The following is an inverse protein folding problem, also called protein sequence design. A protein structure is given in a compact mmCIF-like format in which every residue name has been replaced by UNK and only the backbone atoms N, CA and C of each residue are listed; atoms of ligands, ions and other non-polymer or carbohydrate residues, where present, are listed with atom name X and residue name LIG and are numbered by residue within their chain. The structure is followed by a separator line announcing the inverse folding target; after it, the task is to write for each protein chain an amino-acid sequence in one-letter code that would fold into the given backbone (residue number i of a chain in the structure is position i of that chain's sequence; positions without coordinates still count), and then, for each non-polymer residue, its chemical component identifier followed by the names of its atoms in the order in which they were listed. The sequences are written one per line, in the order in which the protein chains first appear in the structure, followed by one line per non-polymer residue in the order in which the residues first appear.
data_IF_864979521470
#
_entry.id   IF_864979521470
#
_cell.length_a   1.000
_cell.length_b   1.000
_cell.length_c   1.000
_cell.angle_alpha   90.00
_cell.angle_beta   90.00
_cell.angle_gamma   90.00
#
_symmetry.space_group_name_H-M   'P 1'
#
loop_
_entity.id
_entity.type
_entity.pdbx_description
1 polymer ?
#
# COMPACT_ATOMS: atom_id res chain seq x y z
N UNK A 1 33.20 -18.67 -5.91
CA UNK A 1 32.80 -20.64 -5.42
C UNK A 1 32.79 -20.28 -3.59
N UNK A 2 31.83 -20.70 -3.17
CA UNK A 2 31.21 -20.45 -1.58
C UNK A 2 31.98 -21.64 -0.98
N UNK A 3 32.08 -21.46 0.14
CA UNK A 3 32.61 -22.74 1.39
C UNK A 3 31.92 -22.58 2.71
N UNK A 4 31.39 -23.86 2.84
CA UNK A 4 30.55 -23.85 4.28
C UNK A 4 30.55 -25.30 4.90
N UNK A 5 30.29 -25.39 6.27
CA UNK A 5 30.17 -26.55 6.78
C UNK A 5 29.12 -27.31 6.65
N UNK A 6 29.54 -28.66 5.84
CA UNK A 6 28.45 -29.46 6.04
C UNK A 6 28.42 -30.59 7.50
N UNK A 7 27.36 -29.93 7.86
CA UNK A 7 27.00 -30.55 9.31
C UNK A 7 25.68 -31.79 8.78
N UNK A 8 25.41 -32.56 9.97
CA UNK A 8 24.47 -34.05 9.95
C UNK A 8 22.80 -33.08 9.93
N UNK A 9 22.80 -32.02 10.48
CA UNK A 9 21.66 -31.21 10.20
C UNK A 9 20.74 -30.61 8.68
N UNK A 10 21.86 -30.52 7.88
CA UNK A 10 21.56 -29.76 6.77
C UNK A 10 21.34 -28.25 6.97
N UNK A 11 22.15 -27.45 8.13
CA UNK A 11 22.23 -26.14 7.88
C UNK A 11 24.14 -26.05 7.10
N UNK A 12 24.10 -25.32 6.34
CA UNK A 12 25.24 -24.81 5.84
C UNK A 12 25.58 -23.35 6.08
N UNK A 13 26.78 -23.41 7.39
CA UNK A 13 26.82 -22.18 7.43
C UNK A 13 28.44 -21.81 6.69
N UNK A 14 28.67 -20.38 6.44
CA UNK A 14 29.87 -20.10 6.05
C UNK A 14 30.89 -20.12 6.50
N UNK A 15 32.37 -20.86 6.54
CA UNK A 15 33.40 -20.34 6.79
C UNK A 15 34.11 -19.31 5.96
N UNK A 16 35.00 -18.42 7.07
CA UNK A 16 35.55 -17.57 6.32
C UNK A 16 37.48 -18.12 6.64
N UNK A 17 37.96 -17.63 5.84
CA UNK A 17 39.34 -17.48 5.98
C UNK A 17 40.82 -18.61 5.94
N UNK A 18 39.34 -19.57 4.79
CA UNK A 18 40.13 -20.42 4.04
C UNK A 18 40.61 -20.43 2.68
N UNK A 19 41.78 -21.08 2.95
CA UNK A 19 42.14 -20.78 1.50
C UNK A 19 41.79 -22.21 0.59
N UNK A 20 41.47 -21.64 -0.76
CA UNK A 20 40.81 -22.73 -1.89
C UNK A 20 41.68 -22.18 -3.21
N UNK A 21 42.13 -24.18 -3.75
CA UNK A 21 42.83 -23.62 -4.85
C UNK A 21 41.85 -23.97 -5.94
N UNK A 22 42.04 -22.87 -6.66
CA UNK A 22 41.07 -23.15 -8.24
C UNK A 22 41.91 -24.04 -9.26
N UNK A 23 41.74 -24.91 -10.05
CA UNK A 23 42.58 -25.54 -11.18
C UNK A 23 41.73 -25.72 -12.51
N UNK A 24 41.96 -25.04 -13.39
CA UNK A 24 40.99 -24.71 -14.55
C UNK A 24 41.77 -25.90 -15.37
N UNK A 25 41.14 -26.45 -15.95
CA UNK A 25 41.30 -27.88 -16.89
C UNK A 25 40.75 -27.67 -18.14
N UNK A 26 40.65 -28.43 -19.58
CA UNK A 26 40.42 -28.60 -20.48
C UNK A 26 39.47 -29.85 -20.43
N UNK A 27 38.78 -30.46 -21.02
CA UNK A 27 38.52 -32.09 -21.43
C UNK A 27 39.39 -33.05 -20.96
N UNK A 28 41.03 -33.11 -21.67
CA UNK A 28 41.75 -33.95 -21.75
C UNK A 28 42.23 -34.27 -19.86
N UNK A 29 41.88 -33.10 -18.79
CA UNK A 29 42.32 -32.83 -17.94
C UNK A 29 43.43 -31.95 -17.85
N UNK A 30 44.07 -31.30 -18.61
CA UNK A 30 45.23 -30.59 -18.29
C UNK A 30 44.74 -29.45 -18.18
N UNK A 31 45.92 -28.33 -17.78
CA UNK A 31 45.92 -27.31 -16.69
C UNK A 31 46.02 -26.50 -17.69
N UNK A 32 44.84 -25.84 -17.93
CA UNK A 32 44.45 -24.90 -19.26
C UNK A 32 44.26 -23.13 -18.48
N UNK A 33 44.77 -22.05 -19.33
CA UNK A 33 44.54 -20.46 -18.93
C UNK A 33 45.03 -20.24 -17.44
N UNK A 34 44.93 -19.34 -16.46
CA UNK A 34 45.49 -18.43 -15.50
C UNK A 34 44.19 -18.46 -14.88
N UNK A 35 44.14 -18.32 -13.09
CA UNK A 35 43.43 -17.56 -12.51
C UNK A 35 43.66 -16.78 -11.45
N UNK A 36 43.61 -15.46 -11.35
CA UNK A 36 43.40 -14.70 -10.91
C UNK A 36 42.31 -14.44 -9.76
N UNK A 37 42.84 -14.62 -8.72
CA UNK A 37 42.10 -14.04 -7.13
C UNK A 37 41.85 -12.80 -7.02
N UNK A 38 40.92 -12.44 -6.59
CA UNK A 38 40.55 -10.87 -6.00
C UNK A 38 40.75 -11.17 -4.43
N UNK A 39 40.51 -12.46 -4.01
CA UNK A 39 40.42 -12.78 -2.61
C UNK A 39 41.27 -14.01 -2.52
N UNK A 40 42.40 -14.16 -0.84
CA UNK A 40 43.24 -14.82 -1.62
C UNK A 40 42.40 -16.63 -0.35
N UNK A 41 41.50 -15.41 0.49
CA UNK A 41 40.79 -16.44 1.47
C UNK A 41 39.39 -16.04 1.95
N UNK A 42 38.82 -17.09 2.19
CA UNK A 42 37.34 -16.79 2.09
C UNK A 42 36.60 -15.46 2.93
N UNK A 43 35.82 -15.25 2.24
CA UNK A 43 35.36 -13.61 3.04
C UNK A 43 34.29 -14.06 4.45
N UNK A 44 33.99 -13.03 4.98
CA UNK A 44 32.38 -13.35 5.99
C UNK A 44 31.27 -14.37 5.67
N UNK A 45 31.22 -14.26 4.18
CA UNK A 45 30.20 -15.11 3.62
C UNK A 45 30.81 -16.48 3.06
N UNK A 46 31.91 -16.75 3.17
CA UNK A 46 32.82 -18.03 3.13
C UNK A 46 32.94 -18.22 1.28
N UNK A 47 32.85 -16.97 0.74
CA UNK A 47 33.21 -16.75 -1.33
C UNK A 47 34.64 -16.57 -1.30
N UNK A 48 35.05 -17.18 -2.00
CA UNK A 48 36.53 -16.74 -3.40
C UNK A 48 35.86 -15.87 -4.16
N UNK A 49 36.34 -15.10 -4.76
CA UNK A 49 36.04 -14.39 -6.25
C UNK A 49 37.81 -14.74 -7.14
N UNK A 50 37.26 -14.76 -8.41
CA UNK A 50 38.47 -15.17 -9.38
C UNK A 50 38.13 -14.83 -10.64
N UNK A 51 38.89 -14.60 -11.54
CA UNK A 51 38.96 -14.39 -12.95
C UNK A 51 39.58 -15.30 -13.44
N UNK A 52 39.00 -16.10 -14.55
CA UNK A 52 39.49 -17.36 -15.06
C UNK A 52 40.33 -16.38 -16.75
N UNK A 53 41.72 -16.49 -16.62
CA UNK A 53 41.98 -15.72 -18.03
C UNK A 53 42.53 -17.36 -18.95
N UNK A 54 41.85 -17.28 -20.26
CA UNK A 54 41.86 -18.12 -21.64
C UNK A 54 43.20 -18.03 -21.88
N UNK A 55 43.86 -17.07 -21.60
CA UNK A 55 45.50 -16.49 -22.24
C UNK A 55 45.37 -16.62 -23.97
N UNK A 56 43.84 -16.13 -24.18
CA UNK A 56 43.41 -16.13 -25.96
C UNK A 56 43.25 -17.07 -26.50
N UNK A 57 42.82 -18.26 -26.18
CA UNK A 57 42.59 -19.51 -26.30
C UNK A 57 40.77 -19.92 -26.04
N UNK A 58 39.76 -19.87 -26.65
CA UNK A 58 38.54 -20.06 -26.37
C UNK A 58 38.64 -21.79 -26.16
N UNK A 59 37.47 -22.01 -25.09
CA UNK A 59 37.12 -23.39 -24.92
C UNK A 59 35.69 -23.28 -24.97
N UNK A 60 34.75 -23.57 -25.77
CA UNK A 60 33.57 -23.65 -26.10
C UNK A 60 32.93 -25.70 -26.70
N UNK A 61 32.27 -26.08 -25.39
CA UNK A 61 31.27 -26.77 -25.31
C UNK A 61 30.31 -27.01 -27.10
N UNK A 62 31.13 -28.18 -27.68
CA UNK A 62 30.11 -28.23 -28.41
C UNK A 62 29.01 -29.07 -28.46
N UNK A 63 27.60 -28.65 -28.69
CA UNK A 63 26.48 -29.53 -27.94
C UNK A 63 26.25 -30.59 -29.47
N UNK A 64 27.06 -30.81 -30.46
CA UNK A 64 26.38 -32.38 -31.14
C UNK A 64 27.69 -33.57 -30.25
N UNK A 65 28.40 -32.93 -29.70
CA UNK A 65 29.62 -33.88 -29.18
C UNK A 65 29.04 -34.15 -27.79
N UNK A 66 27.74 -34.84 -27.33
CA UNK A 66 27.06 -34.61 -26.05
C UNK A 66 27.59 -35.84 -25.28
N UNK A 67 28.72 -36.60 -25.24
CA UNK A 67 29.29 -37.24 -24.55
C UNK A 67 30.73 -36.73 -24.07
N UNK A 68 31.04 -35.46 -23.99
CA UNK A 68 32.46 -34.73 -23.95
C UNK A 68 31.88 -33.37 -23.41
N UNK A 69 32.47 -32.86 -22.79
CA UNK A 69 32.58 -31.35 -22.04
C UNK A 69 33.79 -30.70 -22.33
N UNK A 70 33.47 -29.89 -23.70
CA UNK A 70 34.96 -29.30 -24.09
C UNK A 70 35.45 -27.74 -23.83
N UNK A 71 34.14 -26.96 -23.03
CA UNK A 71 34.57 -25.95 -22.27
C UNK A 71 35.41 -26.41 -20.85
N UNK A 72 35.23 -25.18 -19.99
CA UNK A 72 36.86 -24.93 -19.11
C UNK A 72 35.87 -25.78 -17.82
N UNK A 73 36.67 -26.92 -17.15
CA UNK A 73 36.32 -27.37 -15.51
C UNK A 73 36.93 -26.52 -14.88
N UNK A 74 36.57 -25.93 -13.81
CA UNK A 74 37.39 -25.20 -12.56
C UNK A 74 37.17 -26.54 -11.54
N UNK A 75 38.16 -27.08 -10.71
CA UNK A 75 38.21 -27.97 -10.07
C UNK A 75 38.78 -26.89 -8.75
N UNK A 76 37.59 -26.97 -7.61
CA UNK A 76 37.68 -26.50 -6.18
C UNK A 76 38.03 -27.33 -5.89
N UNK A 77 39.42 -27.16 -5.09
CA UNK A 77 39.70 -28.04 -3.76
C UNK A 77 40.21 -27.00 -2.15
N UNK A 78 40.05 -27.94 -1.45
CA UNK A 78 40.82 -27.65 -0.16
C UNK A 78 41.89 -28.56 0.50
N UNK A 79 42.83 -28.09 0.65
CA UNK A 79 44.29 -28.92 0.78
C UNK A 79 44.28 -30.17 -0.54
N UNK A 80 44.63 -31.50 -0.49
CA UNK A 80 44.76 -32.07 -1.57
C UNK A 80 43.55 -32.96 -2.30
N UNK A 81 42.16 -32.64 -1.44
CA UNK A 81 41.02 -32.70 -1.89
C UNK A 81 39.99 -32.04 -3.13
N UNK A 82 39.79 -32.72 -4.08
CA UNK A 82 38.94 -32.08 -5.24
C UNK A 82 37.55 -32.05 -4.27
N UNK A 83 36.96 -30.66 -3.82
CA UNK A 83 36.14 -30.29 -3.28
C UNK A 83 34.67 -30.68 -4.30
N UNK A 84 34.48 -29.97 -5.05
CA UNK A 84 33.48 -29.92 -6.27
C UNK A 84 34.70 -28.94 -7.74
N UNK A 85 33.54 -28.96 -8.55
CA UNK A 85 33.71 -28.63 -9.81
C UNK A 85 32.92 -27.48 -10.62
N UNK A 86 33.31 -26.49 -11.40
CA UNK A 86 32.41 -26.13 -12.08
C UNK A 86 32.55 -25.68 -13.34
N UNK A 87 31.62 -25.48 -14.25
CA UNK A 87 31.78 -25.73 -16.01
C UNK A 87 31.39 -24.42 -16.68
N UNK A 88 32.10 -23.97 -17.21
CA UNK A 88 32.07 -22.75 -18.11
C UNK A 88 31.98 -22.86 -19.20
N UNK A 89 31.65 -22.24 -20.36
CA UNK A 89 32.09 -21.24 -21.81
C UNK A 89 32.96 -20.39 -21.94
N UNK A 90 34.20 -20.56 -22.63
CA UNK A 90 34.79 -19.41 -22.72
C UNK A 90 34.83 -19.18 -24.15
N UNK A 91 34.33 -17.91 -24.66
CA UNK A 91 33.84 -17.79 -25.89
C UNK A 91 35.12 -16.80 -26.48
N UNK A 92 35.38 -16.68 -27.86
CA UNK A 92 36.04 -15.52 -28.25
C UNK A 92 35.48 -13.96 -28.47
N UNK A 93 36.59 -13.53 -27.71
CA UNK A 93 36.23 -12.16 -27.73
C UNK A 93 35.08 -11.17 -28.59
N UNK A 94 35.62 -11.78 -29.91
CA UNK A 94 34.63 -11.08 -30.64
C UNK A 94 32.94 -11.52 -30.63
N UNK A 95 32.64 -12.41 -30.01
CA UNK A 95 31.13 -12.63 -29.80
C UNK A 95 31.03 -12.74 -28.47
N UNK A 96 31.45 -12.38 -27.52
CA UNK A 96 31.03 -11.53 -26.50
C UNK A 96 30.99 -9.89 -26.39
N UNK A 97 32.49 -9.46 -26.56
CA UNK A 97 32.13 -8.32 -26.80
C UNK A 97 31.93 -6.94 -28.24
N UNK A 98 30.80 -6.02 -27.48
CA UNK A 98 30.54 -5.73 -25.99
C UNK A 98 29.78 -5.64 -25.50
N UNK A 99 29.49 -5.88 -24.27
CA UNK A 99 28.53 -6.00 -23.19
C UNK A 99 27.70 -4.54 -23.00
N UNK A 100 26.49 -5.14 -22.75
CA UNK A 100 25.67 -3.68 -22.85
C UNK A 100 25.03 -4.45 -20.93
N UNK A 101 25.31 -3.32 -20.44
CA UNK A 101 25.01 -2.98 -18.90
C UNK A 101 23.79 -1.61 -18.99
N UNK A 102 22.25 -2.51 -19.01
CA UNK A 102 21.27 -1.67 -18.40
C UNK A 102 20.88 -1.46 -17.14
N UNK A 103 20.48 -0.51 -16.49
CA UNK A 103 19.78 -0.17 -15.29
C UNK A 103 17.84 -0.92 -15.84
N UNK A 104 17.16 -1.78 -15.14
CA UNK A 104 16.30 -1.77 -15.58
C UNK A 104 15.17 -0.77 -14.33
N UNK A 105 13.75 -0.21 -15.39
CA UNK A 105 13.18 0.89 -14.45
C UNK A 105 12.55 0.00 -13.09
N UNK A 106 12.87 0.46 -11.82
CA UNK A 106 12.54 0.14 -10.86
C UNK A 106 10.67 0.28 -10.65
N UNK A 107 10.23 -0.52 -10.19
CA UNK A 107 8.74 -0.17 -9.83
C UNK A 107 8.19 0.73 -9.17
N UNK A 108 9.08 1.52 -8.07
CA UNK A 108 8.67 2.44 -7.43
C UNK A 108 10.20 3.68 -7.95
N UNK A 109 9.73 4.99 -8.13
CA UNK A 109 11.11 5.35 -7.91
C UNK A 109 10.93 6.29 -6.71
N UNK A 110 10.34 6.16 -5.45
CA UNK A 110 10.00 6.74 -4.74
C UNK A 110 10.10 6.38 -3.40
N UNK A 111 11.09 6.37 -2.69
CA UNK A 111 11.32 6.27 -0.71
C UNK A 111 11.15 7.62 -0.10
N UNK A 112 11.03 7.08 1.12
CA UNK A 112 10.71 8.00 2.32
C UNK A 112 11.51 8.54 3.06
N UNK A 113 11.98 9.29 3.58
CA UNK A 113 12.87 9.91 5.15
C UNK A 113 12.13 9.09 6.70
N UNK A 114 13.15 8.42 7.16
CA UNK A 114 12.32 8.28 8.43
C UNK A 114 11.01 7.51 8.74
N UNK A 115 10.52 7.04 7.78
CA UNK A 115 9.89 5.58 8.01
C UNK A 115 10.65 4.43 7.73
N UNK A 116 10.32 3.56 8.58
CA UNK A 116 11.29 2.38 8.95
C UNK A 116 11.38 1.49 7.74
N UNK A 117 10.36 1.34 6.89
CA UNK A 117 10.77 0.40 5.56
C UNK A 117 10.27 0.79 3.89
N UNK A 118 9.95 1.89 3.67
CA UNK A 118 10.19 2.16 2.03
C UNK A 118 11.46 1.99 1.62
N UNK A 119 11.67 0.96 0.61
CA UNK A 119 13.00 0.52 0.08
C UNK A 119 12.46 0.28 -1.56
N UNK A 120 13.05 0.32 -2.45
CA UNK A 120 13.21 -0.14 -3.50
C UNK A 120 14.14 -1.05 -4.36
N UNK A 121 13.52 -1.56 -4.91
CA UNK A 121 14.48 -2.75 -6.08
C UNK A 121 14.89 -2.39 -6.85
N UNK A 122 16.16 -2.24 -7.58
CA UNK A 122 17.30 -1.88 -8.89
C UNK A 122 17.78 -2.87 -9.18
N UNK A 123 17.43 -2.96 -10.38
CA UNK A 123 18.09 -4.18 -11.32
C UNK A 123 18.61 -3.88 -12.22
N UNK A 124 20.22 -4.49 -12.32
CA UNK A 124 20.88 -4.34 -14.05
C UNK A 124 20.70 -5.34 -14.12
N UNK A 125 20.31 -5.44 -16.04
CA UNK A 125 20.39 -6.21 -16.83
C UNK A 125 22.08 -6.66 -17.15
N UNK A 126 22.50 -7.67 -17.79
CA UNK A 126 23.74 -7.65 -18.29
C UNK A 126 23.78 -8.24 -19.92
N UNK A 127 23.91 -8.05 -20.79
CA UNK A 127 24.10 -8.96 -21.96
C UNK A 127 25.40 -8.85 -22.88
N UNK A 128 25.58 -9.81 -23.45
CA UNK A 128 26.48 -10.17 -24.38
C UNK A 128 26.66 -9.53 -25.71
N UNK A 129 27.49 -9.31 -26.82
CA UNK A 129 27.34 -8.53 -27.69
C UNK A 129 25.90 -9.47 -28.70
N UNK A 130 25.95 -10.76 -28.30
CA UNK A 130 24.67 -11.69 -29.15
C UNK A 130 23.62 -11.45 -28.47
N UNK A 131 23.30 -10.41 -27.26
CA UNK A 131 21.85 -10.42 -26.26
C UNK A 131 22.06 -11.28 -26.09
N UNK A 132 22.84 -12.35 -25.43
CA UNK A 132 22.71 -13.34 -24.84
C UNK A 132 22.89 -12.80 -22.90
N UNK A 133 22.04 -13.44 -22.42
CA UNK A 133 22.28 -13.31 -20.67
C UNK A 133 23.30 -13.84 -19.93
N UNK A 134 24.61 -13.30 -19.20
CA UNK A 134 25.44 -13.09 -18.37
C UNK A 134 25.34 -13.53 -17.35
N UNK A 135 25.42 -14.78 -16.91
CA UNK A 135 24.97 -15.13 -14.98
C UNK A 135 26.68 -14.70 -14.51
N UNK A 136 26.17 -14.56 -12.93
CA UNK A 136 27.61 -15.01 -12.21
C UNK A 136 28.67 -13.68 -12.33
N UNK A 137 28.22 -12.82 -12.86
CA UNK A 137 29.06 -11.53 -13.05
C UNK A 137 28.83 -10.50 -11.62
N UNK A 138 29.32 -9.71 -11.01
CA UNK A 138 29.52 -9.18 -9.49
C UNK A 138 29.50 -7.51 -10.73
N UNK A 139 28.46 -7.15 -10.41
CA UNK A 139 27.75 -5.56 -10.77
C UNK A 139 28.28 -4.88 -9.29
N UNK A 140 28.71 -3.59 -9.48
CA UNK A 140 28.86 -3.01 -8.33
C UNK A 140 27.82 -1.62 -8.53
N UNK A 141 27.04 -1.35 -7.02
CA UNK A 141 26.07 -0.13 -7.35
C UNK A 141 26.24 0.63 -6.61
N UNK A 142 26.06 1.89 -6.81
CA UNK A 142 26.45 3.06 -6.02
C UNK A 142 25.36 4.16 -6.25
N UNK A 143 24.84 4.80 -5.36
CA UNK A 143 24.16 5.97 -5.10
C UNK A 143 24.80 7.36 -4.36
N UNK A 144 24.34 8.41 -5.03
CA UNK A 144 25.07 9.61 -4.51
C UNK A 144 24.42 10.31 -2.75
N UNK A 145 22.84 9.52 -2.80
CA UNK A 145 22.36 10.70 -1.43
C UNK A 145 21.61 9.22 -0.65
N UNK A 146 21.18 8.60 -1.15
CA UNK A 146 20.71 7.24 -0.30
C UNK A 146 21.45 6.12 -0.05
N UNK A 147 20.84 4.96 0.83
CA UNK A 147 21.72 3.88 0.55
C UNK A 147 21.61 2.57 -0.21
N UNK A 148 22.20 1.94 -0.85
CA UNK A 148 22.08 0.85 -1.91
C UNK A 148 23.13 -0.01 -1.58
N UNK A 149 22.48 -1.22 -1.25
CA UNK A 149 23.50 -3.00 -1.45
C UNK A 149 24.49 -2.67 -2.57
N UNK A 150 25.73 -2.75 -1.94
CA UNK A 150 26.99 -1.95 -3.17
C UNK A 150 27.18 -3.20 -4.30
N UNK A 151 26.77 -4.33 -4.09
CA UNK A 151 27.20 -5.14 -5.37
C UNK A 151 26.21 -6.22 -5.63
N UNK A 152 25.68 -7.28 -6.34
CA UNK A 152 25.39 -8.38 -6.64
C UNK A 152 25.70 -9.34 -7.68
N UNK A 153 25.77 -10.14 -7.58
CA UNK A 153 26.18 -11.21 -8.84
C UNK A 153 24.82 -11.17 -9.47
N UNK A 154 25.11 -11.40 -11.15
CA UNK A 154 24.18 -11.39 -12.22
C UNK A 154 23.26 -13.31 -11.88
N UNK A 155 22.07 -13.30 -12.24
CA UNK A 155 21.56 -14.27 -12.00
C UNK A 155 21.50 -15.18 -13.48
N UNK A 156 20.30 -16.37 -13.46
CA UNK A 156 20.94 -17.27 -14.85
C UNK A 156 20.26 -16.59 -15.84
N UNK A 157 19.38 -15.59 -15.55
CA UNK A 157 18.94 -14.56 -16.91
C UNK A 157 20.14 -13.09 -16.52
N UNK A 158 20.80 -12.91 -16.10
CA UNK A 158 21.79 -11.70 -16.48
C UNK A 158 21.61 -10.60 -15.47
N UNK A 159 20.36 -10.58 -14.41
CA UNK A 159 20.17 -9.63 -13.46
C UNK A 159 20.31 -10.33 -12.14
N UNK A 160 21.07 -8.85 -11.93
CA UNK A 160 21.73 -8.56 -10.09
C UNK A 160 20.48 -7.60 -9.84
N UNK A 161 20.51 -7.82 -8.53
CA UNK A 161 18.89 -7.15 -8.12
C UNK A 161 19.68 -6.97 -6.89
N UNK A 162 19.59 -4.94 -6.44
CA UNK A 162 19.79 -4.62 -4.95
C UNK A 162 18.75 -3.93 -4.48
N UNK A 163 18.58 -3.74 -2.89
CA UNK A 163 17.95 -2.57 -2.45
C UNK A 163 18.19 -1.49 -2.01
N UNK A 164 17.92 -0.44 -2.54
CA UNK A 164 17.86 1.10 -2.00
C UNK A 164 16.51 1.53 -1.42
N UNK A 165 17.27 2.18 -0.31
CA UNK A 165 16.36 3.30 0.70
C UNK A 165 17.15 4.38 0.97
N UNK A 166 15.90 5.13 1.93
CA UNK A 166 16.67 6.45 1.83
C UNK A 166 18.18 6.40 2.84
N UNK A 167 18.10 5.28 3.93
CA UNK A 167 19.47 5.09 4.96
C UNK A 167 19.60 5.89 5.68
N UNK A 168 20.24 6.24 5.67
CA UNK A 168 21.74 7.86 6.81
C UNK A 168 21.07 9.03 5.91
N UNK A 169 20.92 8.75 4.69
CA UNK A 169 20.46 10.14 4.12
C UNK A 169 20.29 11.29 5.14
N UNK A 170 20.58 12.36 5.21
CA UNK A 170 20.23 13.33 6.41
C UNK A 170 20.69 14.84 5.20
N UNK A 171 19.54 15.20 5.26
CA UNK A 171 19.55 16.53 4.64
C UNK A 171 19.48 17.93 5.43
N UNK A 172 20.13 17.90 6.60
CA UNK A 172 20.53 18.83 7.53
C UNK A 172 19.73 19.59 7.70
N UNK A 173 19.68 20.97 7.94
CA UNK A 173 18.75 22.25 8.32
C UNK A 173 17.96 22.68 6.94
N UNK A 174 17.95 22.18 5.92
CA UNK A 174 17.27 22.33 4.14
C UNK A 174 15.76 22.22 4.58
N UNK A 175 14.91 22.95 4.09
CA UNK A 175 13.63 23.53 4.19
C UNK A 175 12.59 22.83 2.73
N UNK A 176 14.05 21.80 2.03
CA UNK A 176 13.40 21.00 0.77
C UNK A 176 13.16 19.96 1.25
N UNK A 177 11.75 19.26 0.95
CA UNK A 177 11.03 17.78 1.21
C UNK A 177 10.95 16.62 0.22
N UNK A 178 12.21 17.07 -1.13
CA UNK A 178 12.24 15.91 -2.03
C UNK A 178 13.71 16.33 -2.65
N UNK A 179 14.28 15.14 -2.70
CA UNK A 179 15.44 15.02 -3.03
C UNK A 179 15.40 13.85 -4.16
N UNK A 180 16.31 14.53 -5.52
CA UNK A 180 16.70 13.59 -6.86
C UNK A 180 18.49 13.11 -6.04
N UNK A 181 17.54 11.69 -6.19
CA UNK A 181 19.83 10.83 -6.45
C UNK A 181 19.85 9.87 -6.99
N UNK A 182 20.88 10.25 -7.98
CA UNK A 182 21.35 9.03 -9.36
C UNK A 182 21.71 7.99 -8.44
N UNK A 183 21.38 6.37 -9.13
CA UNK A 183 21.94 5.24 -8.79
C UNK A 183 22.32 5.00 -9.92
N UNK A 184 23.64 4.53 -9.58
CA UNK A 184 24.86 3.99 -11.16
C UNK A 184 25.20 2.54 -11.01
N UNK A 185 24.83 1.68 -11.76
CA UNK A 185 25.35 0.58 -11.89
C UNK A 185 26.43 0.80 -12.88
N UNK A 186 27.87 -0.24 -12.76
CA UNK A 186 28.80 -0.49 -13.19
C UNK A 186 29.31 -1.78 -13.20
N UNK A 187 29.90 -1.72 -14.44
CA UNK A 187 31.05 -3.17 -14.43
C UNK A 187 32.11 -3.03 -15.49
N UNK A 188 33.40 -3.84 -15.21
CA UNK A 188 34.48 -4.12 -15.69
C UNK A 188 35.05 -4.97 -15.75
N UNK A 189 35.02 -5.69 -17.04
CA UNK A 189 35.23 -6.70 -17.31
C UNK A 189 37.08 -6.65 -17.28
N UNK A 190 37.77 -8.04 -17.07
CA UNK A 190 39.17 -7.64 -16.81
C UNK A 190 39.76 -7.64 -17.93
N UNK A 191 39.48 -8.13 -19.09
CA UNK A 191 39.80 -8.27 -19.92
C UNK A 191 39.59 -7.23 -21.00
N UNK A 192 38.72 -6.36 -20.58
CA UNK A 192 38.18 -5.22 -21.31
C UNK A 192 38.78 -3.95 -21.17
N UNK A 193 39.36 -2.58 -21.50
CA UNK A 193 39.46 -1.68 -20.72
C UNK A 193 38.57 -0.86 -20.29
N UNK A 194 37.31 -1.07 -21.16
CA UNK A 194 36.00 -0.65 -20.69
C UNK A 194 35.18 -0.28 -19.32
N UNK A 195 34.80 0.74 -18.69
CA UNK A 195 34.02 0.21 -17.69
C UNK A 195 32.49 0.56 -18.37
N UNK A 196 31.61 0.03 -18.29
CA UNK A 196 30.26 0.01 -18.81
C UNK A 196 29.37 0.84 -17.28
N UNK A 197 28.48 1.83 -17.43
CA UNK A 197 28.18 2.32 -16.58
C UNK A 197 26.23 2.67 -17.44
N UNK A 198 25.35 2.11 -16.51
CA UNK A 198 24.21 3.02 -16.34
C UNK A 198 23.65 3.75 -15.31
N UNK A 199 22.89 4.70 -15.76
CA UNK A 199 22.01 5.16 -14.55
C UNK A 199 20.97 5.46 -14.65
N UNK A 200 20.17 5.46 -13.26
CA UNK A 200 18.85 6.03 -13.13
C UNK A 200 18.32 6.95 -11.81
N UNK A 201 17.35 7.87 -12.09
CA UNK A 201 17.11 8.29 -10.38
C UNK A 201 16.24 7.96 -9.37
N UNK A 202 16.39 8.02 -8.24
CA UNK A 202 15.62 7.65 -7.54
C UNK A 202 15.44 9.33 -6.67
N UNK A 203 13.84 9.14 -6.05
CA UNK A 203 13.54 10.09 -5.04
C UNK A 203 13.33 10.13 -3.91
N UNK A 204 13.96 10.46 -2.87
CA UNK A 204 14.20 10.47 -1.30
C UNK A 204 13.14 11.27 -1.23
N UNK A 205 11.80 11.29 -0.69
CA UNK A 205 10.58 12.74 0.05
C UNK A 205 10.55 12.18 1.66
N UNK A 206 10.85 13.85 2.27
CA UNK A 206 10.37 13.83 3.57
C UNK A 206 8.62 14.29 3.78
N UNK A 207 7.97 13.09 3.84
CA UNK A 207 6.95 13.13 4.47
C UNK A 207 6.70 13.08 5.98
N UNK A 208 7.27 13.89 7.12
CA UNK A 208 7.34 14.59 8.21
C UNK A 208 6.38 15.30 8.22
N UNK A 209 5.25 15.23 9.01
CA UNK A 209 4.52 16.42 9.22
C UNK A 209 4.84 17.60 9.93
N UNK A 210 5.03 18.83 8.57
CA UNK A 210 5.29 20.08 8.76
C UNK A 210 4.38 20.98 9.93
N UNK A 211 4.30 22.32 9.95
CA UNK A 211 3.64 23.25 10.04
C UNK A 211 1.81 22.54 9.33
N UNK A 212 0.83 22.72 10.40
CA UNK A 212 -0.68 22.62 10.08
C UNK A 212 -0.42 23.91 8.95
N UNK A 213 -1.65 23.53 7.98
CA UNK A 213 -1.90 24.28 6.90
C UNK A 213 -3.12 23.97 6.20
N UNK A 214 -3.88 22.98 6.41
CA UNK A 214 -5.07 22.76 5.87
C UNK A 214 -6.02 21.95 6.87
N UNK A 215 -7.12 21.53 6.64
CA UNK A 215 -8.16 20.32 7.21
C UNK A 215 -9.03 19.89 6.37
N UNK A 216 -9.21 18.83 6.81
CA UNK A 216 -10.26 18.08 5.80
C UNK A 216 -11.23 17.37 6.70
N UNK A 217 -12.39 17.11 6.02
CA UNK A 217 -13.54 16.80 7.21
C UNK A 217 -13.89 15.52 6.22
N UNK A 218 -13.73 14.27 5.96
CA UNK A 218 -14.19 13.34 5.49
C UNK A 218 -15.46 12.95 5.43
N UNK A 219 -16.05 12.82 4.35
CA UNK A 219 -17.32 12.14 4.59
C UNK A 219 -17.91 10.65 5.61
N UNK A 220 -18.94 10.92 6.52
CA UNK A 220 -18.71 10.18 7.90
C UNK A 220 -19.38 8.81 6.86
N UNK A 221 -19.33 7.61 7.55
CA UNK A 221 -19.47 6.24 6.97
C UNK A 221 -19.98 5.28 8.44
N UNK A 222 -21.08 5.02 8.57
CA UNK A 222 -22.54 5.61 7.75
C UNK A 222 -22.43 7.31 7.41
N UNK A 223 -22.48 7.34 6.34
CA UNK A 223 -23.02 8.53 5.90
C UNK A 223 -24.90 8.36 6.52
N UNK A 224 -25.64 7.81 6.72
CA UNK A 224 -27.10 8.04 6.50
C UNK A 224 -26.94 6.76 8.19
N UNK A 225 -27.78 7.67 8.85
CA UNK A 225 -28.42 7.23 10.31
C UNK A 225 -30.15 7.27 10.98
N UNK A 226 -30.37 6.51 12.22
CA UNK A 226 -31.72 6.93 12.14
C UNK A 226 -31.99 7.77 13.74
N UNK A 227 -32.79 8.13 13.91
CA UNK A 227 -33.73 8.77 15.08
C UNK A 227 -32.81 7.57 16.43
N UNK A 228 -32.61 7.74 17.37
CA UNK A 228 -32.46 7.07 18.36
C UNK A 228 -33.97 6.02 18.32
N UNK A 229 -33.43 5.23 18.69
CA UNK A 229 -34.37 4.31 18.94
C UNK A 229 -35.01 3.82 18.39
N UNK A 230 -34.76 3.72 16.91
CA UNK A 230 -35.26 4.13 15.24
C UNK A 230 -35.20 2.90 14.48
N UNK A 231 -34.17 2.01 15.63
CA UNK A 231 -34.26 0.32 15.29
C UNK A 231 -33.37 0.45 13.98
N UNK A 232 -32.71 1.15 13.68
CA UNK A 232 -31.24 0.86 12.46
C UNK A 232 -30.07 1.32 13.59
N UNK A 233 -28.75 1.99 12.95
CA UNK A 233 -27.68 2.66 13.37
C UNK A 233 -27.92 4.06 13.31
N UNK A 234 -27.53 4.05 14.48
CA UNK A 234 -28.18 5.76 15.53
C UNK A 234 -26.66 6.63 15.81
N UNK A 235 -25.86 6.15 15.19
CA UNK A 235 -24.52 7.14 15.36
C UNK A 235 -23.78 6.33 13.96
N UNK A 236 -22.34 7.37 13.85
CA UNK A 236 -21.36 7.73 13.08
C UNK A 236 -20.53 8.40 13.86
N UNK A 237 -18.93 7.99 13.12
CA UNK A 237 -17.84 9.15 13.16
C UNK A 237 -17.81 10.02 11.88
N UNK A 238 -17.18 11.54 12.51
CA UNK A 238 -16.77 12.24 12.24
C UNK A 238 -15.53 12.33 12.21
N UNK A 239 -14.57 12.90 11.09
CA UNK A 239 -12.95 12.88 11.47
C UNK A 239 -12.62 14.28 10.99
N UNK A 240 -11.91 14.54 11.43
CA UNK A 240 -11.05 15.91 11.02
C UNK A 240 -9.38 15.22 10.36
N UNK A 241 -9.27 15.33 9.46
CA UNK A 241 -7.70 15.15 9.31
C UNK A 241 -6.63 15.99 8.62
N UNK A 242 -5.84 16.50 9.38
CA UNK A 242 -4.70 17.66 9.53
C UNK A 242 -3.64 17.68 8.84
N UNK A 243 -3.64 18.32 7.73
CA UNK A 243 -2.02 18.48 6.98
C UNK A 243 -1.50 19.40 6.77
N UNK A 244 0.05 19.36 6.66
CA UNK A 244 0.77 20.21 6.38
C UNK A 244 0.79 20.72 5.24
N UNK A 245 1.77 21.73 4.91
CA UNK A 245 1.93 22.68 3.25
C UNK A 245 2.19 21.64 2.40
N UNK A 246 3.09 20.74 2.45
CA UNK A 246 3.20 19.97 1.57
C UNK A 246 2.05 18.55 1.68
N UNK A 247 1.01 18.78 2.14
CA UNK A 247 0.07 17.61 2.06
C UNK A 247 0.37 16.62 2.92
N UNK A 248 0.98 16.13 3.57
CA UNK A 248 1.98 15.37 4.72
C UNK A 248 0.42 15.39 5.63
N UNK A 249 -0.30 14.11 6.07
CA UNK A 249 -0.89 14.00 6.76
C UNK A 249 -0.25 13.44 7.95
N UNK A 250 -0.34 14.16 9.34
CA UNK A 250 0.49 14.00 11.09
C UNK A 250 0.11 14.84 11.79
N UNK A 251 1.00 15.19 12.85
CA UNK A 251 0.82 16.02 13.48
C UNK A 251 0.32 15.07 14.84
N UNK A 252 1.01 14.92 15.90
CA UNK A 252 -0.08 14.46 17.40
C UNK A 252 0.07 15.42 18.14
N UNK A 253 -1.14 15.35 19.03
CA UNK A 253 -1.45 16.29 19.97
C UNK A 253 -1.75 17.69 19.86
N UNK A 254 -2.14 17.60 18.56
CA UNK A 254 -3.03 19.08 18.05
C UNK A 254 -4.34 19.04 18.83
N UNK A 255 -4.78 20.15 18.97
CA UNK A 255 -6.15 20.48 19.61
C UNK A 255 -7.35 20.57 18.78
N UNK A 256 -8.50 20.08 18.26
CA UNK A 256 -9.33 19.94 17.42
C UNK A 256 -10.75 20.23 18.20
N UNK A 257 -11.08 21.45 18.06
CA UNK A 257 -12.53 21.47 18.63
C UNK A 257 -13.75 21.00 17.55
N UNK A 258 -14.51 19.78 17.93
CA UNK A 258 -15.65 19.65 17.01
C UNK A 258 -17.12 20.73 17.56
N UNK A 259 -17.80 20.98 16.86
CA UNK A 259 -19.02 21.47 17.31
C UNK A 259 -19.94 21.28 16.54
N UNK A 260 -21.04 20.51 16.75
CA UNK A 260 -22.52 20.48 16.60
C UNK A 260 -23.35 22.53 16.39
N UNK A 261 -24.02 22.66 14.40
CA UNK A 261 -24.11 23.60 14.39
C UNK A 261 -25.42 23.78 12.70
N UNK A 262 -26.56 23.63 12.95
CA UNK A 262 -27.24 23.74 14.41
C UNK A 262 -27.18 22.05 14.86
N UNK A 263 -27.63 22.45 16.30
CA UNK A 263 -27.19 20.77 17.23
C UNK A 263 -28.97 20.71 17.44
N UNK A 264 -29.14 19.69 16.45
CA UNK A 264 -30.50 18.75 16.38
C UNK A 264 -31.21 18.18 17.70
N UNK A 265 -32.86 18.13 17.70
CA UNK A 265 -32.96 17.56 19.17
C UNK A 265 -32.50 16.30 19.80
N UNK A 266 -31.33 16.39 20.80
CA UNK A 266 -31.12 15.16 21.39
C UNK A 266 -29.85 14.55 20.65
N UNK A 267 -29.60 14.80 19.99
CA UNK A 267 -28.40 14.73 18.95
C UNK A 267 -27.08 15.44 20.22
N UNK A 268 -26.10 14.69 19.98
CA UNK A 268 -24.56 14.73 20.73
C UNK A 268 -23.68 14.16 20.01
N UNK A 269 -22.26 14.52 20.68
CA UNK A 269 -20.86 13.95 20.33
C UNK A 269 -20.53 12.95 21.54
N UNK A 270 -20.08 12.03 21.44
CA UNK A 270 -19.42 11.53 22.32
C UNK A 270 -20.46 11.29 23.63
N UNK A 271 -20.51 11.81 24.53
CA UNK A 271 -20.86 12.21 25.92
C UNK A 271 -22.19 12.40 25.58
N UNK A 272 -23.52 11.80 25.97
CA UNK A 272 -24.66 12.55 26.15
C UNK A 272 -24.79 14.23 26.24
N UNK A 273 -25.43 14.86 25.66
CA UNK A 273 -25.25 16.10 26.11
C UNK A 273 -24.71 17.06 25.25
N UNK A 274 -23.36 16.72 25.01
CA UNK A 274 -22.41 17.01 25.04
C UNK A 274 -22.57 17.49 23.66
N UNK A 275 -22.44 18.57 23.08
CA UNK A 275 -22.45 19.39 21.47
C UNK A 275 -21.35 20.37 21.11
N UNK A 276 -20.26 20.37 21.88
CA UNK A 276 -18.74 20.81 21.44
C UNK A 276 -17.97 20.04 22.33
N UNK A 277 -16.76 19.45 21.95
CA UNK A 277 -15.88 18.67 22.57
C UNK A 277 -14.70 19.02 21.65
N UNK A 278 -13.24 18.95 22.58
CA UNK A 278 -11.67 18.98 21.89
C UNK A 278 -11.16 17.98 22.30
N UNK A 279 -10.56 17.45 21.10
CA UNK A 279 -10.09 15.90 21.89
C UNK A 279 -8.48 16.50 20.88
N UNK A 280 -7.38 15.63 21.12
CA UNK A 280 -6.40 15.93 20.37
C UNK A 280 -6.05 14.46 18.87
N UNK A 281 -5.48 15.40 18.00
CA UNK A 281 -4.87 14.20 16.71
C UNK A 281 -4.26 13.00 17.35
N UNK A 282 -4.80 12.07 16.30
CA UNK A 282 -3.43 11.03 16.66
C UNK A 282 -3.00 10.68 15.25
N UNK A 283 -2.04 10.30 14.70
CA UNK A 283 -1.13 10.53 13.53
C UNK A 283 -1.98 11.56 12.25
N UNK A 284 -2.48 12.67 12.49
CA UNK A 284 -3.07 13.67 12.04
C UNK A 284 -4.52 13.94 12.26
N UNK A 285 -4.90 12.69 13.02
CA UNK A 285 -6.75 12.31 12.69
C UNK A 285 -6.93 12.69 14.10
N UNK A 286 -8.05 13.68 14.15
CA UNK A 286 -8.84 13.63 15.17
C UNK A 286 -10.33 12.93 15.34
N UNK A 287 -11.08 11.97 15.92
CA UNK A 287 -12.04 11.63 15.88
C UNK A 287 -13.70 11.65 16.55
N UNK A 288 -14.43 12.23 16.73
CA UNK A 288 -15.57 11.97 17.33
C UNK A 288 -16.83 11.38 16.86
N UNK A 289 -17.68 10.73 17.76
CA UNK A 289 -18.57 10.21 17.39
C UNK A 289 -20.18 10.79 17.81
N UNK A 290 -20.41 10.86 16.54
CA UNK A 290 -21.70 11.85 16.49
C UNK A 290 -22.84 10.61 17.12
N UNK A 291 -23.95 10.74 17.60
CA UNK A 291 -25.15 10.57 17.94
C UNK A 291 -26.67 10.66 17.82
N UNK A 292 -27.63 10.21 17.00
CA UNK A 292 -28.70 10.66 16.73
C UNK A 292 -29.46 10.98 17.72
N UNK A 293 -30.32 11.56 17.98
CA UNK A 293 -31.71 12.85 19.24
C UNK A 293 -32.83 11.88 18.39
N UNK A 294 -33.70 12.67 18.70
CA UNK A 294 -35.26 12.43 18.15
C UNK A 294 -35.55 13.19 16.79
N UNK A 295 -35.18 13.69 16.43
CA UNK A 295 -35.84 14.49 14.90
C UNK A 295 -34.78 14.14 14.04
N UNK A 296 -35.45 14.01 12.43
CA UNK A 296 -34.67 13.47 11.41
C UNK A 296 -34.19 15.06 11.37
N UNK A 297 -33.24 15.16 10.31
CA UNK A 297 -32.19 15.87 9.67
C UNK A 297 -30.49 16.07 9.36
N UNK A 298 -30.46 16.77 8.63
CA UNK A 298 -28.77 16.77 8.25
C UNK A 298 -28.25 17.50 9.90
N UNK A 299 -26.99 16.78 10.26
CA UNK A 299 -26.10 16.85 10.77
C UNK A 299 -24.71 17.81 10.07
N UNK A 300 -24.61 19.04 10.58
CA UNK A 300 -23.58 20.04 10.28
C UNK A 300 -22.84 19.81 11.76
N UNK A 301 -21.19 19.67 10.87
CA UNK A 301 -20.26 19.97 12.13
C UNK A 301 -19.34 20.99 11.91
N UNK A 302 -18.97 21.96 12.99
CA UNK A 302 -17.75 22.96 12.40
C UNK A 302 -16.44 22.23 13.41
N UNK A 303 -15.56 22.50 12.69
CA UNK A 303 -14.42 22.12 12.97
C UNK A 303 -12.97 22.99 13.60
N UNK A 304 -12.97 23.18 14.42
CA UNK A 304 -12.22 24.19 14.42
C UNK A 304 -10.26 24.15 15.15
N UNK A 305 -9.20 24.39 14.58
CA UNK A 305 -7.91 23.36 15.07
C UNK A 305 -7.26 24.78 15.70
N UNK A 306 -6.28 24.45 17.20
CA UNK A 306 -5.27 25.37 17.36
C UNK A 306 -4.24 24.35 17.49
N UNK A 307 -3.30 24.99 16.72
CA UNK A 307 -2.28 24.09 16.16
C UNK A 307 -0.81 24.24 16.82
N UNK A 308 -0.72 25.32 17.58
CA UNK A 308 0.12 25.36 18.51
C UNK A 308 0.07 25.59 19.65
N UNK A 309 -1.27 25.28 19.88
CA UNK A 309 -1.88 25.20 21.70
C UNK A 309 -2.12 26.20 22.41
N UNK A 310 -1.85 27.36 21.68
CA UNK A 310 -1.79 28.86 22.55
C UNK A 310 -2.85 29.81 22.67
N UNK A 311 -3.97 28.67 22.55
CA UNK A 311 -5.60 28.88 22.70
C UNK A 311 -5.72 29.98 21.46
N UNK A 312 -5.71 30.00 20.20
CA UNK A 312 -6.21 31.05 18.83
C UNK A 312 -6.54 29.86 17.93
N UNK A 313 -7.58 29.89 17.49
CA UNK A 313 -7.92 28.86 16.61
C UNK A 313 -7.20 29.17 14.82
N UNK A 314 -6.24 28.33 14.50
CA UNK A 314 -5.74 28.68 12.85
C UNK A 314 -6.24 27.97 12.16
N UNK A 315 -7.24 27.24 11.95
CA UNK A 315 -7.73 26.70 11.02
C UNK A 315 -9.29 26.16 11.35
N UNK A 316 -10.33 26.80 10.42
CA UNK A 316 -11.81 26.26 10.97
C UNK A 316 -12.16 25.32 10.06
N UNK A 317 -13.19 24.37 9.72
CA UNK A 317 -13.69 24.02 8.66
C UNK A 317 -15.33 23.80 8.91
N UNK A 318 -16.41 24.09 7.85
CA UNK A 318 -17.45 23.35 8.49
C UNK A 318 -18.05 22.18 7.11
N UNK A 319 -18.86 21.05 7.52
CA UNK A 319 -19.40 20.19 6.59
C UNK A 319 -20.84 19.41 6.87
N UNK A 320 -21.40 19.22 6.37
CA UNK A 320 -22.64 18.49 6.20
C UNK A 320 -22.48 16.70 6.07
N UNK A 321 -22.47 16.12 7.47
CA UNK A 321 -22.17 15.25 7.73
C UNK A 321 -22.90 13.79 7.68
N UNK A 322 -23.94 13.64 7.85
CA UNK A 322 -24.65 12.68 8.10
C UNK A 322 -26.36 13.15 8.05
N UNK A 323 -26.94 12.35 7.07
CA UNK A 323 -28.16 12.69 7.39
C UNK A 323 -29.10 11.76 8.55
N UNK A 324 -29.83 12.31 8.99
CA UNK A 324 -30.57 11.50 10.16
C UNK A 324 -32.50 11.24 9.48
N UNK A 325 -32.11 9.91 9.66
CA UNK A 325 -33.80 9.16 8.85
C UNK A 325 -34.27 9.49 10.29
N UNK A 326 -36.09 9.39 10.18
CA UNK A 326 -37.19 8.97 11.03
C UNK A 326 -36.70 7.38 10.90
N UNK A 327 -37.27 6.77 12.01
CA UNK A 327 -37.16 5.50 12.91
C UNK A 327 -38.34 4.42 11.80
N UNK A 328 -38.85 3.35 12.54
CA UNK A 328 -39.18 2.42 12.14
C UNK A 328 -40.23 2.70 12.12
N UNK A 329 -41.78 2.43 11.88
CA UNK A 329 -43.41 2.81 11.82
C UNK A 329 -43.61 2.60 13.39
N UNK A 330 -44.37 3.38 14.09
CA UNK A 330 -44.69 3.11 15.76
C UNK A 330 -45.97 3.54 15.44
N UNK A 331 -46.74 4.78 15.21
CA UNK A 331 -47.72 5.12 15.29
C UNK A 331 -48.33 5.43 13.52
N UNK A 332 -50.18 4.73 13.97
CA UNK A 332 -50.48 5.45 12.54
C UNK A 332 -51.33 6.31 12.45
N UNK A 333 -51.81 7.50 11.47
CA UNK A 333 -53.30 8.25 12.23
C UNK A 333 -53.97 8.27 10.63
N UNK A 334 -55.03 7.11 11.04
CA UNK A 334 -55.77 7.24 9.52
C UNK A 334 -56.81 8.03 9.66
N UNK A 335 -57.74 8.62 8.56
CA UNK A 335 -58.37 10.19 7.95
C UNK A 335 -59.28 9.70 6.80
N UNK A 336 -60.92 9.96 7.51
CA UNK A 336 -61.44 9.96 6.22
C UNK A 336 -62.26 11.19 5.65
N UNK A 337 -62.01 11.75 4.51
CA UNK A 337 -63.73 12.59 4.71
C UNK A 337 -64.93 12.03 3.98
N UNK A 338 -66.27 11.88 5.30
CA UNK A 338 -67.25 11.16 4.61
C UNK A 338 -68.15 12.05 3.96
N UNK A 339 -67.71 13.48 3.79
CA UNK A 339 -68.40 14.64 2.81
C UNK A 339 -67.91 14.13 1.28
N UNK A 340 -66.56 13.81 1.04
CA UNK A 340 -65.37 13.08 0.04
C UNK A 340 -66.25 12.25 -0.49
N UNK A 341 -67.55 11.33 -0.07
CA UNK A 341 -67.85 10.20 -0.77
C UNK A 341 -68.45 10.47 -2.19
N UNK A 342 -68.58 9.64 -3.32
CA UNK A 342 -68.96 9.76 -4.53
C UNK A 342 -70.00 8.44 -4.72
N UNK A 343 -71.05 8.60 -5.27
CA UNK A 343 -71.82 7.53 -5.73
C UNK A 343 -71.24 6.87 -7.17
N UNK A 344 -70.57 5.59 -7.42
CA UNK A 344 -70.36 5.03 -8.54
C UNK A 344 -71.52 4.30 -9.09
N UNK A 345 -72.52 4.37 -8.85
CA UNK A 345 -73.91 3.91 -9.58
C UNK A 345 -74.39 2.39 -8.45
N UNK A 346 -75.57 2.04 -9.19
CA UNK A 346 -76.22 0.82 -8.80
C UNK A 346 -76.18 0.52 -7.13
N UNK A 347 -75.96 1.89 -6.06
CA UNK A 347 -76.09 1.83 -5.21
C UNK A 347 -75.00 1.39 -4.28
N UNK A 348 -73.67 1.40 -5.51
CA UNK A 348 -72.43 1.68 -4.41
C UNK A 348 -71.92 3.17 -4.23
N UNK A 349 -70.86 3.01 -3.15
CA UNK A 349 -70.51 4.34 -2.96
C UNK A 349 -68.79 3.73 -2.68
N UNK A 350 -67.50 5.43 -3.20
CA UNK A 350 -66.46 5.26 -3.10
C UNK A 350 -65.99 6.04 -2.18
N UNK A 351 -65.31 5.75 -1.20
CA UNK A 351 -64.80 7.04 -0.17
C UNK A 351 -63.15 6.99 -0.14
N UNK A 352 -62.55 8.11 -0.20
CA UNK A 352 -60.90 8.03 -0.12
C UNK A 352 -60.50 8.08 1.77
N UNK A 353 -59.62 7.02 1.63
CA UNK A 353 -58.86 7.04 2.96
C UNK A 353 -57.53 7.49 3.00
N UNK A 354 -56.82 7.91 4.13
CA UNK A 354 -55.49 8.05 4.13
C UNK A 354 -55.05 7.94 5.23
N UNK A 355 -53.46 8.30 5.76
CA UNK A 355 -53.19 7.65 6.75
C UNK A 355 -51.50 8.69 6.83
N UNK A 356 -51.39 9.00 7.90
CA UNK A 356 -49.69 9.69 8.46
C UNK A 356 -49.08 8.22 9.59
N UNK A 357 -48.00 8.08 8.81
CA UNK A 357 -47.27 7.11 9.67
C UNK A 357 -46.15 7.78 10.33
N UNK A 358 -46.24 7.63 11.29
CA UNK A 358 -44.92 8.32 12.37
C UNK A 358 -44.03 6.86 12.84
N UNK A 359 -42.82 6.79 13.15
CA UNK A 359 -41.77 6.52 14.10
C UNK A 359 -42.42 6.83 15.62
N UNK A 360 -41.68 6.40 16.50
CA UNK A 360 -41.50 6.47 18.09
C UNK A 360 -41.76 7.88 19.00
N UNK A 361 -41.22 8.88 17.91
CA UNK A 361 -40.99 10.09 18.58
C UNK A 361 -42.04 11.11 17.47
N UNK A 362 -42.69 10.47 16.84
CA UNK A 362 -43.87 11.30 15.63
C UNK A 362 -43.30 12.17 14.64
N UNK A 363 -42.11 11.21 14.19
CA UNK A 363 -41.73 12.36 12.67
C UNK A 363 -42.20 11.14 11.77
N UNK A 364 -42.83 11.83 10.71
CA UNK A 364 -43.62 11.13 9.45
C UNK A 364 -42.46 10.02 9.27
N UNK A 365 -42.88 8.86 8.63
CA UNK A 365 -41.45 8.23 8.50
C UNK A 365 -41.58 7.75 6.88
N UNK A 366 -40.27 7.24 6.38
CA UNK A 366 -40.34 7.63 5.23
C UNK A 366 -41.39 6.65 4.28
N UNK A 367 -41.69 7.30 2.73
CA UNK A 367 -42.20 7.48 1.82
C UNK A 367 -42.42 5.88 1.69
N UNK A 368 -41.63 5.17 1.70
CA UNK A 368 -41.83 2.83 1.76
C UNK A 368 -42.46 2.24 2.53
N UNK A 369 -42.98 3.06 3.70
CA UNK A 369 -43.80 2.19 4.14
C UNK A 369 -45.11 1.56 3.79
N UNK A 370 -45.02 0.35 3.43
CA UNK A 370 -46.97 -0.63 3.34
C UNK A 370 -47.94 -0.28 4.57
N UNK A 371 -49.05 0.56 4.00
CA UNK A 371 -50.00 0.59 4.79
C UNK A 371 -51.36 -0.38 4.34
N UNK A 372 -51.50 -1.13 5.72
CA UNK A 372 -52.57 -2.07 4.90
C UNK A 372 -53.95 -1.75 5.91
N UNK A 373 -55.05 -1.96 4.80
CA UNK A 373 -56.36 -1.64 4.98
C UNK A 373 -57.39 -2.80 5.57
N UNK A 374 -58.10 -2.32 6.43
CA UNK A 374 -59.31 -3.93 6.43
C UNK A 374 -60.68 -2.92 6.79
N UNK A 375 -61.55 -3.94 6.32
CA UNK A 375 -62.84 -3.04 6.99
C UNK A 375 -63.51 -3.78 7.65
N UNK A 376 -64.25 -3.41 8.83
CA UNK A 376 -65.14 -4.75 9.74
C UNK A 376 -66.53 -4.29 9.74
N UNK A 377 -67.68 -5.19 9.76
CA UNK A 377 -68.68 -4.53 10.00
C UNK A 377 -68.53 -4.44 11.68
N UNK A 378 -69.52 -3.39 11.78
CA UNK A 378 -70.00 -2.85 13.51
C UNK A 378 -71.00 -3.65 13.96
N UNK A 379 -70.87 -4.04 14.93
CA UNK A 379 -72.60 -5.23 15.70
C UNK A 379 -73.49 -4.17 15.43
N UNK A 380 -74.98 -4.79 15.45
CA UNK A 380 -74.80 -6.43 15.03
C UNK A 380 -75.10 -7.25 13.98
N UNK A 381 -74.20 -6.26 13.12
CA UNK A 381 -74.18 -6.68 11.36
C UNK A 381 -72.64 -7.53 11.66
N UNK A 382 -73.45 -8.95 10.91
CA UNK A 382 -71.60 -9.62 10.91
C UNK A 382 -71.78 -9.70 9.38
N UNK A 383 -72.13 -8.98 8.66
CA UNK A 383 -71.59 -9.80 7.12
C UNK A 383 -71.52 -7.75 6.49
N UNK A 384 -70.34 -7.54 6.05
CA UNK A 384 -70.01 -5.89 5.23
C UNK A 384 -70.02 -6.73 3.29
N UNK A 385 -70.95 -5.58 3.43
CA UNK A 385 -70.96 -5.79 1.32
C UNK A 385 -70.02 -4.65 0.92
N UNK A 386 -68.25 -4.65 1.25
CA UNK A 386 -67.84 -3.41 1.20
C UNK A 386 -66.36 -4.39 1.08
N UNK A 387 -65.34 -3.50 -0.01
CA UNK A 387 -63.78 -4.38 0.28
C UNK A 387 -63.27 -3.03 0.31
N UNK A 388 -61.96 -2.92 0.53
CA UNK A 388 -61.14 -1.89 0.18
C UNK A 388 -60.04 -2.33 -0.82
N UNK A 389 -60.18 -1.40 -1.74
CA UNK A 389 -59.25 -1.67 -3.29
C UNK A 389 -57.96 -1.16 -2.95
N UNK A 390 -56.88 -1.46 -2.87
CA UNK A 390 -55.46 -1.24 -2.56
C UNK A 390 -54.30 -1.53 -1.40
N UNK A 391 -53.48 -0.68 -1.59
CA UNK A 391 -52.40 -0.66 -0.64
C UNK A 391 -51.89 0.72 -0.67
N UNK A 392 -51.74 1.59 0.41
CA UNK A 392 -51.52 2.53 0.38
C UNK A 392 -49.78 2.39 0.30
N UNK A 393 -48.91 3.44 -0.14
CA UNK A 393 -47.68 4.09 -0.11
C UNK A 393 -47.53 4.87 0.70
N UNK A 394 -46.59 5.56 1.77
CA UNK A 394 -46.72 6.41 2.30
C UNK A 394 -45.99 7.71 1.66
#
# INVERSE_FOLDING_TARGET
VEVTTNDTSGSSNPISGINVTLNPMNFLGETVGTVDKVNNLTNGNGQIFAYYHDDGQPHVDDVSTSFIWEGITVGASFAENTATTVEFNVYDSTHVWPYTLTLIPPETTEVYLNEAETSALIKAHLTNNDNLDVPNVLISFSAILGSITSSDLTDSVGIAEVTYSAGNFDPGDSDETVWVDTVTASYSHPGFETTLTSSTTMTIEDISFGACADIVIPPSNPDHIVVQQGGGIESTQIKAEIYDGDSNLGGDEIEVTFRLNPVLPGCYLDEVGQTEVTITTQAGIASVSVNSGSEPGVVRIEVEVDCDQDGVIDLSAASDQVIISSGAPYYIEPEYDPNSTTATGGGFYQTQCAAIVYDRWYNPVEDSTYVYWTIEPTPPDTSINAFVDGVSFT
#
